data_IF_874318553493
#
_entry.id   IF_874318553493
#
_cell.length_a   1.000
_cell.length_b   1.000
_cell.length_c   1.000
_cell.angle_alpha   90.00
_cell.angle_beta   90.00
_cell.angle_gamma   90.00
#
_symmetry.space_group_name_H-M   'P 1'
#
loop_
_entity.id
_entity.type
_entity.pdbx_description
1 polymer ?
#
# COMPACT_ATOMS: atom_id res chain seq x y z
N UNK A 1 11.54 8.64 -4.48
CA UNK A 1 10.36 9.56 -3.41
C UNK A 1 9.22 8.43 -3.19
N UNK A 2 9.29 8.19 -2.30
CA UNK A 2 7.98 7.55 -1.92
C UNK A 2 6.61 8.04 -2.96
N UNK A 3 5.77 7.68 -3.28
CA UNK A 3 4.85 8.51 -4.15
C UNK A 3 5.36 9.07 -5.52
N UNK A 4 6.11 8.56 -6.42
CA UNK A 4 6.10 8.84 -7.52
C UNK A 4 4.81 8.17 -8.46
N UNK A 5 3.92 8.99 -9.02
CA UNK A 5 2.59 8.75 -9.83
C UNK A 5 2.71 7.63 -10.69
N UNK A 6 2.01 7.19 -10.90
CA UNK A 6 1.93 6.43 -12.20
C UNK A 6 2.17 7.02 -13.42
N UNK A 7 2.33 8.38 -13.59
CA UNK A 7 2.20 8.92 -14.38
C UNK A 7 3.76 9.59 -14.91
N UNK A 8 4.26 9.69 -13.23
CA UNK A 8 5.83 10.42 -13.24
C UNK A 8 6.71 9.20 -13.85
N UNK A 9 6.41 7.84 -13.80
CA UNK A 9 7.54 6.86 -13.56
C UNK A 9 6.89 6.59 -15.18
N UNK A 10 5.95 6.63 -15.81
CA UNK A 10 5.39 6.30 -17.20
C UNK A 10 6.35 7.71 -18.25
N UNK A 11 6.22 9.04 -17.94
CA UNK A 11 7.13 10.13 -18.24
C UNK A 11 8.51 9.59 -18.24
N UNK A 12 9.11 9.22 -17.03
CA UNK A 12 10.32 8.90 -16.77
C UNK A 12 11.08 7.99 -17.84
N UNK A 13 10.18 6.63 -17.79
CA UNK A 13 10.56 5.53 -19.03
C UNK A 13 10.53 6.42 -20.53
N UNK A 14 9.48 6.97 -20.57
CA UNK A 14 9.11 7.78 -22.12
C UNK A 14 10.25 8.56 -22.37
N UNK A 15 10.28 9.46 -21.23
CA UNK A 15 12.21 10.14 -22.01
C UNK A 15 13.32 9.18 -21.90
N UNK A 16 13.66 8.47 -21.59
CA UNK A 16 14.85 7.46 -22.05
C UNK A 16 14.57 6.54 -22.83
N UNK A 17 13.48 6.99 -23.54
CA UNK A 17 13.29 5.99 -24.73
C UNK A 17 12.69 5.10 -24.82
N UNK A 18 12.19 4.71 -24.16
CA UNK A 18 11.06 2.85 -23.97
C UNK A 18 9.31 3.88 -24.38
N UNK A 19 8.85 2.70 -24.60
CA UNK A 19 7.40 2.92 -24.95
C UNK A 19 6.76 2.34 -23.44
N UNK A 20 5.87 3.03 -23.40
CA UNK A 20 5.03 2.83 -22.28
C UNK A 20 3.63 2.58 -22.83
N UNK A 21 3.07 1.01 -21.96
CA UNK A 21 1.39 0.99 -22.86
C UNK A 21 0.60 0.71 -21.03
N UNK A 22 -0.38 1.38 -20.39
CA UNK A 22 -0.81 1.16 -19.47
C UNK A 22 -2.09 -0.15 -20.21
N UNK A 23 -2.26 -1.09 -19.58
CA UNK A 23 -2.53 -2.31 -20.05
C UNK A 23 -4.14 -2.46 -19.68
N UNK A 24 -4.11 -2.87 -18.32
CA UNK A 24 -5.35 -2.97 -17.67
C UNK A 24 -4.87 -2.50 -16.30
N UNK A 25 -6.17 -1.96 -15.48
CA UNK A 25 -6.95 -1.75 -14.11
C UNK A 25 -7.80 -2.66 -13.65
N UNK A 26 -6.90 -3.44 -12.67
CA UNK A 26 -7.67 -4.75 -11.98
C UNK A 26 -8.48 -3.81 -10.87
N UNK A 27 -9.44 -4.06 -10.72
CA UNK A 27 -10.89 -3.63 -9.12
C UNK A 27 -11.12 -5.18 -8.65
N UNK A 28 -11.33 -5.28 -7.96
CA UNK A 28 -11.54 -6.35 -6.85
C UNK A 28 -11.85 -6.18 -5.24
N UNK A 29 -13.05 -6.26 -4.76
CA UNK A 29 -13.23 -6.37 -3.76
C UNK A 29 -12.97 -7.58 -2.67
N UNK A 30 -12.39 -7.46 -1.64
CA UNK A 30 -11.49 -8.45 -0.29
C UNK A 30 -12.44 -8.51 0.91
N UNK A 31 -12.88 -9.44 1.31
CA UNK A 31 -13.19 -9.19 2.94
C UNK A 31 -11.98 -9.18 3.68
N UNK A 32 -12.10 -7.73 4.76
CA UNK A 32 -10.35 -7.48 5.55
C UNK A 32 -11.01 -7.69 6.64
N UNK A 33 -10.55 -7.49 7.76
CA UNK A 33 -10.99 -6.98 9.24
C UNK A 33 -10.10 -6.13 9.44
N UNK A 34 -10.08 -5.38 10.75
CA UNK A 34 -9.60 -3.96 10.91
C UNK A 34 -8.33 -4.95 11.63
N UNK A 35 -8.50 -6.16 12.52
CA UNK A 35 -7.10 -6.80 13.22
C UNK A 35 -6.12 -6.94 11.83
N UNK A 36 -6.53 -7.11 10.87
CA UNK A 36 -5.61 -7.93 9.51
C UNK A 36 -4.74 -6.68 8.97
N UNK A 37 -5.67 -5.61 8.68
CA UNK A 37 -5.05 -4.26 8.57
C UNK A 37 -3.55 -3.62 9.84
N UNK A 38 -4.42 -4.07 11.22
CA UNK A 38 -3.06 -3.95 12.10
C UNK A 38 -1.77 -4.82 12.07
N UNK A 39 -2.38 -5.81 11.90
CA UNK A 39 -1.38 -6.70 11.45
C UNK A 39 -0.60 -6.50 10.05
N UNK A 40 -1.02 -6.08 8.99
CA UNK A 40 -0.08 -5.54 7.98
C UNK A 40 0.86 -4.62 8.02
N UNK A 41 0.43 -3.56 8.84
CA UNK A 41 1.19 -2.29 9.19
C UNK A 41 2.30 -2.87 10.13
N UNK A 42 2.44 -3.71 10.98
CA UNK A 42 3.22 -4.17 11.58
C UNK A 42 3.91 -4.85 10.83
N UNK A 43 3.70 -6.01 9.72
CA UNK A 43 4.60 -6.63 8.68
C UNK A 43 5.70 -5.51 8.09
N UNK A 44 4.99 -4.23 7.51
CA UNK A 44 5.34 -3.32 6.17
C UNK A 44 6.81 -2.48 7.50
N UNK A 45 6.90 -2.93 8.22
CA UNK A 45 8.36 -1.91 8.62
C UNK A 45 9.50 -2.51 8.25
N UNK A 46 9.15 -4.13 8.08
CA UNK A 46 10.67 -4.33 7.59
C UNK A 46 11.46 -4.05 5.70
N UNK A 47 10.70 -3.28 5.67
CA UNK A 47 10.41 -3.16 3.77
C UNK A 47 10.39 -1.61 3.04
N UNK A 48 10.44 -0.82 4.46
CA UNK A 48 10.46 1.14 4.42
C UNK A 48 11.75 1.28 4.13
N UNK A 49 12.14 1.75 3.04
CA UNK A 49 13.30 2.68 3.04
C UNK A 49 13.67 3.58 3.81
N UNK A 50 12.43 4.34 4.78
CA UNK A 50 11.87 5.54 5.40
C UNK A 50 12.17 4.54 6.74
N UNK A 51 13.08 4.12 7.52
CA UNK A 51 12.86 3.86 8.92
C UNK A 51 12.65 4.70 9.70
N UNK A 52 11.42 4.81 10.34
CA UNK A 52 11.03 5.59 11.46
C UNK A 52 11.86 4.65 12.34
N UNK A 53 12.47 5.34 13.55
CA UNK A 53 13.32 4.90 14.57
C UNK A 53 12.67 3.63 15.18
N UNK A 54 12.96 2.72 15.46
CA UNK A 54 12.26 1.22 16.30
C UNK A 54 11.49 1.85 17.19
N UNK A 55 11.76 2.17 18.12
CA UNK A 55 11.77 2.97 19.36
C UNK A 55 9.99 3.89 19.10
N UNK A 56 10.15 5.04 18.07
CA UNK A 56 9.01 5.80 17.50
C UNK A 56 8.17 4.92 16.90
N UNK A 57 8.59 3.83 16.33
CA UNK A 57 7.70 2.88 15.60
C UNK A 57 6.29 1.97 16.47
N UNK A 58 7.34 1.61 17.38
CA UNK A 58 6.71 0.52 18.47
C UNK A 58 5.59 1.67 19.76
N UNK A 59 6.40 2.99 19.78
CA UNK A 59 4.97 3.94 20.39
C UNK A 59 3.79 4.02 19.67
N UNK A 60 4.14 4.08 18.24
CA UNK A 60 2.94 4.70 17.19
C UNK A 60 2.38 3.35 17.16
N UNK A 61 2.74 1.98 17.30
CA UNK A 61 1.98 0.93 17.08
C UNK A 61 0.80 0.85 18.46
N UNK A 62 1.88 0.98 19.56
CA UNK A 62 0.82 0.75 20.54
C UNK A 62 -0.58 2.11 20.52
N UNK A 63 -0.25 2.89 20.24
CA UNK A 63 -1.63 3.90 20.11
C UNK A 63 -2.16 4.00 18.68
N UNK A 64 -2.04 3.35 17.85
CA UNK A 64 -2.92 2.70 16.69
C UNK A 64 -3.40 1.16 17.28
N UNK A 65 -3.00 0.24 18.20
CA UNK A 65 -3.56 -1.11 18.62
C UNK A 65 -4.77 -0.42 20.01
N UNK A 66 -4.64 0.92 20.40
CA UNK A 66 -4.96 1.36 21.37
C UNK A 66 -6.61 1.91 20.71
N UNK A 67 -5.74 2.85 19.69
CA UNK A 67 -7.48 3.26 18.64
C UNK A 67 -7.90 2.43 18.16
N UNK A 68 -7.64 1.37 17.83
CA UNK A 68 -8.18 0.42 16.90
C UNK A 68 -9.16 -0.41 18.20
N UNK A 69 -8.85 -0.95 19.05
CA UNK A 69 -9.94 -1.47 20.06
C UNK A 69 -10.86 -0.53 20.77
N UNK A 70 -10.45 0.74 21.02
CA UNK A 70 -11.67 1.89 21.68
C UNK A 70 -12.32 2.22 20.14
N UNK A 71 -12.10 1.86 19.12
CA UNK A 71 -13.18 2.62 18.18
C UNK A 71 -13.76 1.55 17.17
N UNK A 72 -13.30 0.18 17.68
CA UNK A 72 -14.06 -1.07 16.74
C UNK A 72 -14.63 -1.57 17.97
N UNK A 73 -13.77 -2.08 19.08
CA UNK A 73 -14.28 -2.51 20.56
C UNK A 73 -14.60 -4.38 19.68
N UNK A 74 -15.69 -4.44 20.23
CA UNK A 74 -16.15 -5.74 19.68
C UNK A 74 -16.46 -6.49 18.32
N UNK A 75 -16.57 -5.33 17.48
CA UNK A 75 -16.40 -5.56 15.93
C UNK A 75 -14.68 -5.70 15.22
N UNK A 76 -13.53 -5.40 16.18
CA UNK A 76 -12.34 -5.62 15.57
C UNK A 76 -12.15 -6.56 14.86
N UNK A 77 -12.89 -7.98 15.09
CA UNK A 77 -12.97 -9.19 13.56
C UNK A 77 -14.09 -8.84 12.75
N UNK A 78 -14.82 -7.93 12.53
CA UNK A 78 -15.90 -7.93 11.76
C UNK A 78 -15.21 -7.81 10.50
N UNK A 79 -15.94 -8.54 9.16
CA UNK A 79 -14.94 -8.57 8.48
C UNK A 79 -15.93 -6.84 7.43
N UNK A 80 -15.16 -5.91 6.63
CA UNK A 80 -15.65 -5.26 5.39
C UNK A 80 -15.38 -5.27 4.27
N UNK A 81 -15.80 -5.19 3.11
CA UNK A 81 -15.39 -4.99 1.88
C UNK A 81 -14.53 -3.97 2.01
N UNK A 82 -13.30 -4.51 2.00
CA UNK A 82 -12.15 -3.57 1.12
C UNK A 82 -11.73 -3.30 -0.65
N UNK A 83 -11.96 -2.33 -1.14
CA UNK A 83 -11.80 -2.55 -3.13
C UNK A 83 -9.96 -1.83 -2.44
N UNK A 84 -9.79 -3.23 -4.00
CA UNK A 84 -8.00 -2.84 -4.24
C UNK A 84 -8.18 -2.89 -5.64
N UNK A 85 -7.22 -2.11 -6.06
CA UNK A 85 -6.74 -1.96 -7.12
C UNK A 85 -5.11 -2.15 -7.72
N UNK A 86 -4.97 -2.40 -8.65
CA UNK A 86 -3.59 -3.23 -9.43
C UNK A 86 -3.93 -2.36 -11.02
N UNK A 87 -2.85 -1.53 -11.11
CA UNK A 87 -2.48 -1.40 -12.33
C UNK A 87 -1.23 -2.03 -13.17
N UNK A 88 -1.91 -2.87 -14.25
CA UNK A 88 -0.51 -3.17 -14.75
C UNK A 88 -0.19 -2.29 -16.15
N UNK A 89 1.28 -2.34 -16.32
CA UNK A 89 1.65 -1.17 -17.20
C UNK A 89 2.66 -2.21 -17.65
N UNK A 90 3.09 -1.90 -19.28
CA UNK A 90 3.74 -3.01 -20.08
C UNK A 90 5.09 -1.92 -20.77
N UNK A 91 6.27 -2.00 -20.43
CA UNK A 91 7.67 -1.12 -21.32
C UNK A 91 8.05 -2.14 -22.23
N UNK A 92 7.98 -1.27 -23.45
CA UNK A 92 9.38 -1.81 -24.41
C UNK A 92 10.25 -0.80 -24.36
N UNK A 93 11.30 -1.58 -24.94
CA UNK A 93 12.62 -0.99 -25.79
C UNK A 93 12.06 -0.96 -27.19
N UNK A 94 12.26 0.76 -28.28
CA UNK A 94 12.29 0.49 -29.31
C UNK A 94 13.38 0.10 -29.90
N UNK A 95 13.13 -0.97 -31.19
CA UNK A 95 14.22 -1.60 -32.41
C UNK A 95 15.28 -0.62 -32.81
#
# INVERSE_FOLDING_TARGET
MPGVTDQEVTLWLQQHGFETEIREMFTWEQPITPQTHFNSIIHYQATSPWSVSDEIFALSLQRLEKWMHDHFGNKINDSFLEKEQLILSKTRKPS
#
